data_IF_480267879422
#
_entry.id   IF_480267879422
#
_cell.length_a   1.000
_cell.length_b   1.000
_cell.length_c   1.000
_cell.angle_alpha   90.00
_cell.angle_beta   90.00
_cell.angle_gamma   90.00
#
_symmetry.space_group_name_H-M   'P 1'
#
loop_
_entity.id
_entity.type
_entity.pdbx_description
1 polymer ?
#
# COMPACT_ATOMS: atom_id res chain seq x y z
N UNK A 1 -12.42 -2.70 -10.39
CA UNK A 1 -12.40 -1.95 -8.54
C UNK A 1 -11.24 -1.34 -8.71
N UNK A 2 -11.64 0.04 -8.41
CA UNK A 2 -10.90 0.87 -7.94
C UNK A 2 -10.64 1.32 -5.81
N UNK A 3 -9.34 0.85 -5.39
CA UNK A 3 -8.88 0.90 -4.32
C UNK A 3 -7.55 1.81 -3.63
N UNK A 4 -7.95 2.04 -2.48
CA UNK A 4 -7.19 2.55 -2.01
C UNK A 4 -5.74 2.37 -1.40
N UNK A 5 -4.70 1.90 -1.32
CA UNK A 5 -3.38 1.40 -0.55
C UNK A 5 -2.90 2.94 0.55
N UNK A 6 -2.72 2.47 1.71
CA UNK A 6 -2.47 3.40 2.78
C UNK A 6 -0.92 2.56 3.48
N UNK A 7 0.05 3.49 3.45
CA UNK A 7 1.07 2.93 4.41
C UNK A 7 1.06 3.98 5.69
N UNK A 8 1.44 3.55 7.00
CA UNK A 8 1.65 4.73 8.05
C UNK A 8 2.63 4.28 8.62
N UNK A 9 3.45 5.36 9.22
CA UNK A 9 4.89 5.42 9.91
C UNK A 9 4.25 5.61 11.19
N UNK A 10 5.08 4.86 11.87
CA UNK A 10 4.69 4.75 13.76
C UNK A 10 4.75 6.60 14.57
N UNK A 11 5.90 7.54 13.84
CA UNK A 11 4.90 9.04 14.15
C UNK A 11 3.24 9.92 13.44
N UNK A 12 3.04 8.71 13.10
CA UNK A 12 1.69 8.86 12.44
C UNK A 12 1.57 10.03 10.75
N UNK A 13 2.93 10.33 10.45
CA UNK A 13 2.82 9.90 9.09
C UNK A 13 2.33 9.03 7.91
N UNK A 14 1.39 9.18 6.63
CA UNK A 14 0.79 8.36 5.52
C UNK A 14 1.03 8.71 4.70
N UNK A 15 1.20 7.86 3.96
CA UNK A 15 1.51 7.85 2.11
C UNK A 15 -0.09 7.18 2.03
N UNK A 16 -0.47 7.48 0.71
CA UNK A 16 -1.13 6.46 -0.22
C UNK A 16 -0.94 6.94 -1.49
N UNK A 17 -1.82 5.65 -2.35
CA UNK A 17 -1.84 5.77 -3.94
C UNK A 17 -2.70 4.69 -4.01
N UNK A 18 -3.26 5.63 -5.11
CA UNK A 18 -4.57 4.95 -5.65
C UNK A 18 -4.28 3.44 -6.75
N UNK A 19 -5.20 2.67 -6.90
CA UNK A 19 -5.40 1.43 -7.93
C UNK A 19 -6.32 1.22 -8.29
N UNK A 20 -6.17 0.83 -10.06
CA UNK A 20 -7.54 -0.14 -10.54
C UNK A 20 -6.97 -1.06 -10.54
N UNK A 21 -7.68 -2.40 -9.79
CA UNK A 21 -7.42 -3.97 -10.51
C UNK A 21 -7.93 -4.34 -11.15
N UNK A 22 -7.30 -4.96 -12.14
CA UNK A 22 -7.91 -5.21 -13.32
C UNK A 22 -9.02 -6.47 -13.09
N UNK A 23 -10.06 -6.25 -13.10
CA UNK A 23 -11.18 -7.16 -12.24
C UNK A 23 -10.76 -8.94 -12.84
N UNK A 24 -10.18 -8.95 -13.83
CA UNK A 24 -9.05 -10.21 -14.35
C UNK A 24 -7.97 -10.66 -13.46
N UNK A 25 -7.67 -9.61 -12.69
CA UNK A 25 -6.30 -10.40 -11.58
C UNK A 25 -6.74 -10.14 -10.57
N UNK A 26 -8.28 -10.32 -10.10
CA UNK A 26 -8.67 -10.64 -8.89
C UNK A 26 -9.69 -11.82 -8.93
N UNK A 27 -9.20 -12.88 -9.75
CA UNK A 27 -9.39 -14.19 -9.70
C UNK A 27 -9.18 -14.79 -8.33
N UNK A 28 -8.85 -14.46 -7.39
CA UNK A 28 -8.24 -14.74 -6.19
C UNK A 28 -8.74 -14.19 -5.20
N UNK A 29 -8.32 -14.41 -3.77
CA UNK A 29 -8.60 -13.30 -2.88
C UNK A 29 -7.55 -12.49 -3.00
N UNK A 30 -8.19 -10.80 -2.29
CA UNK A 30 -7.23 -9.88 -2.24
C UNK A 30 -6.54 -9.85 -1.27
N UNK A 31 -6.57 -10.59 -0.14
CA UNK A 31 -6.01 -10.43 1.39
C UNK A 31 -4.46 -11.36 1.02
N UNK A 32 -4.42 -12.56 -0.02
CA UNK A 32 -3.21 -13.02 -0.67
C UNK A 32 -2.35 -12.04 -1.86
N UNK A 33 -3.30 -11.04 -2.61
CA UNK A 33 -2.78 -10.40 -3.35
C UNK A 33 -1.84 -8.90 -2.19
N UNK A 34 -2.63 -8.55 -1.33
CA UNK A 34 -2.01 -7.75 -0.65
C UNK A 34 -0.77 -8.41 0.73
N UNK A 35 -0.91 -9.62 0.81
CA UNK A 35 -0.35 -9.78 2.38
C UNK A 35 1.31 -9.64 2.08
N UNK A 36 1.83 -9.34 0.82
CA UNK A 36 3.36 -9.27 0.40
C UNK A 36 3.62 -8.03 1.24
N UNK A 37 2.70 -6.93 1.43
CA UNK A 37 3.26 -5.47 1.85
C UNK A 37 3.06 -5.29 3.24
N UNK A 38 2.69 -6.62 4.04
CA UNK A 38 3.06 -7.13 5.54
C UNK A 38 4.99 -6.76 5.48
N UNK A 39 5.30 -7.24 4.39
CA UNK A 39 7.31 -7.49 5.15
C UNK A 39 7.26 -5.91 5.21
N UNK A 40 6.80 -4.98 4.88
CA UNK A 40 7.56 -3.40 4.90
C UNK A 40 7.29 -2.91 6.11
N UNK A 41 6.46 -3.85 7.33
CA UNK A 41 6.23 -3.31 8.40
C UNK A 41 7.83 -3.28 9.21
N UNK A 42 7.68 -1.90 9.94
CA UNK A 42 9.28 -2.10 10.99
C UNK A 42 10.41 -1.21 9.60
N UNK A 43 10.32 -1.01 8.51
CA UNK A 43 11.49 -0.45 7.96
C UNK A 43 10.84 0.96 8.06
N UNK A 44 12.32 1.35 7.64
CA UNK A 44 12.38 3.07 7.55
C UNK A 44 11.38 3.29 5.67
N UNK A 45 11.66 4.38 5.50
CA UNK A 45 10.89 4.68 3.91
C UNK A 45 12.36 3.96 3.31
N UNK A 46 13.62 4.72 3.62
CA UNK A 46 14.40 4.17 2.86
C UNK A 46 14.86 2.86 2.47
N UNK A 47 14.61 1.77 3.66
CA UNK A 47 14.81 0.87 3.29
C UNK A 47 13.97 0.19 2.75
N UNK A 48 12.38 0.82 3.07
CA UNK A 48 11.22 0.31 2.44
C UNK A 48 11.09 0.29 0.92
N UNK A 49 11.77 1.31 0.39
CA UNK A 49 12.13 1.82 -0.85
C UNK A 49 13.03 0.85 -1.63
N UNK A 50 14.45 0.73 -0.59
CA UNK A 50 15.01 -0.62 -1.23
C UNK A 50 14.85 -1.64 -1.38
N UNK A 51 13.87 -1.94 -0.40
CA UNK A 51 13.24 -3.42 -0.18
C UNK A 51 12.68 -3.44 -1.42
N UNK A 52 11.40 -2.88 -1.80
CA UNK A 52 10.49 -2.52 -2.73
C UNK A 52 11.03 -3.19 -4.29
N UNK A 53 12.07 -1.82 -4.20
CA UNK A 53 12.64 -2.58 -5.86
C UNK A 53 13.40 -3.98 -5.67
N UNK A 54 14.04 -4.64 -4.76
CA UNK A 54 15.01 -5.73 -5.01
C UNK A 54 13.80 -6.52 -5.24
N UNK A 55 11.90 -6.61 -4.78
CA UNK A 55 11.15 -6.93 -5.05
C UNK A 55 10.66 -7.16 -6.69
N UNK A 56 10.81 -6.33 -7.34
CA UNK A 56 10.39 -6.40 -8.76
C UNK A 56 9.56 -7.59 -9.48
N UNK A 57 10.72 -8.41 -9.71
CA UNK A 57 10.86 -9.82 -10.30
C UNK A 57 9.29 -10.80 -9.53
N UNK A 58 9.43 -10.41 -8.33
CA UNK A 58 8.70 -11.41 -7.07
C UNK A 58 7.31 -10.57 -6.79
N UNK A 59 6.91 -9.65 -6.89
CA UNK A 59 5.77 -8.37 -6.66
C UNK A 59 4.90 -8.24 -7.99
N UNK A 60 5.54 -7.76 -8.99
CA UNK A 60 5.61 -7.49 -10.34
C UNK A 60 5.48 -5.88 -10.39
N UNK A 61 5.10 -5.45 -11.39
CA UNK A 61 5.24 -3.70 -11.63
C UNK A 61 4.01 -2.96 -11.10
N UNK A 62 2.68 -3.80 -10.93
CA UNK A 62 1.53 -3.12 -10.44
C UNK A 62 1.93 -3.02 -8.90
N UNK A 63 2.44 -4.29 -7.92
CA UNK A 63 2.51 -3.85 -6.82
C UNK A 63 3.80 -2.78 -6.37
N UNK A 64 4.79 -3.22 -6.67
CA UNK A 64 6.09 -2.25 -6.96
C UNK A 64 5.62 -0.71 -6.82
N UNK A 65 4.93 -0.40 -8.04
CA UNK A 65 4.83 1.03 -8.45
C UNK A 65 3.30 1.30 -7.41
N UNK A 66 2.51 0.92 -6.54
CA UNK A 66 1.69 0.73 -5.58
C UNK A 66 2.54 1.07 -4.98
N UNK A 67 3.51 0.26 -4.28
CA UNK A 67 3.89 0.96 -2.76
C UNK A 67 5.32 1.91 -2.78
N UNK A 68 5.58 2.03 -3.78
CA UNK A 68 6.55 3.28 -4.15
C UNK A 68 5.36 4.80 -4.17
N UNK A 69 4.49 4.64 -4.65
CA UNK A 69 4.02 5.69 -4.54
C UNK A 69 3.30 5.59 -3.48
N UNK A 70 2.76 4.90 -2.84
CA UNK A 70 2.21 5.32 -1.31
C UNK A 70 3.91 5.99 -0.22
N UNK A 71 4.90 5.57 -0.95
CA UNK A 71 6.12 5.91 0.11
C UNK A 71 6.77 6.91 -0.13
N UNK A 72 6.79 7.67 -1.48
CA UNK A 72 7.19 8.53 -1.94
C UNK A 72 5.85 9.70 -1.39
N UNK A 73 4.04 9.33 -1.93
CA UNK A 73 3.82 10.71 -0.90
C UNK A 73 3.64 10.56 0.38
N UNK A 74 4.26 10.25 1.00
CA UNK A 74 4.69 9.88 2.59
C UNK A 74 5.46 10.73 2.99
N UNK A 75 6.42 10.67 2.01
CA UNK A 75 7.86 11.63 2.48
C UNK A 75 7.61 12.87 2.38
N UNK A 76 6.53 13.32 0.69
CA UNK A 76 6.52 14.63 0.14
C UNK A 76 5.06 15.26 1.31
N UNK A 77 3.95 14.21 1.65
CA UNK A 77 2.66 14.98 1.93
C UNK A 77 2.29 14.42 3.20
N UNK A 78 3.08 13.84 3.68
CA UNK A 78 2.53 12.82 5.05
C UNK A 78 1.78 13.34 5.93
N UNK A 79 0.26 13.17 5.76
CA UNK A 79 -0.92 13.71 6.48
C UNK A 79 -1.38 12.97 7.32
N UNK A 80 -1.85 12.76 8.47
CA UNK A 80 -3.00 11.76 9.10
C UNK A 80 -4.04 11.15 8.32
N UNK A 81 -3.86 10.07 8.30
CA UNK A 81 -5.61 9.80 8.04
C UNK A 81 -6.84 9.45 8.90
N UNK A 82 -7.54 9.66 9.13
CA UNK A 82 -8.52 9.25 9.81
C UNK A 82 -9.10 7.77 9.16
N UNK A 83 -8.55 6.53 10.20
CA UNK A 83 -9.07 5.15 9.64
C UNK A 83 -10.39 5.09 9.87
N UNK A 84 -11.20 5.63 10.76
CA UNK A 84 -12.66 5.39 11.09
C UNK A 84 -13.22 5.65 9.70
N UNK A 85 -13.07 6.96 9.59
CA UNK A 85 -13.81 7.46 7.96
C UNK A 85 -13.23 6.37 6.84
N UNK A 86 -12.03 6.05 6.37
CA UNK A 86 -12.12 5.03 5.72
C UNK A 86 -12.76 3.74 5.35
N UNK A 87 -12.90 3.64 6.63
CA UNK A 87 -13.52 2.01 7.05
C UNK A 87 -14.99 2.51 6.93
N UNK A 88 -15.55 3.21 7.20
CA UNK A 88 -17.28 3.57 7.69
C UNK A 88 -17.41 4.47 5.74
N UNK A 89 -16.02 4.62 4.84
CA UNK A 89 -16.31 5.03 3.46
C UNK A 89 -15.83 4.23 2.71
N UNK A 90 -15.75 2.99 2.48
CA UNK A 90 -14.78 1.64 1.33
C UNK A 90 -16.15 0.67 1.88
N UNK A 91 -16.44 0.13 0.59
CA UNK A 91 -16.60 -1.19 0.14
C UNK A 91 -16.29 -2.17 0.75
N UNK A 92 -14.70 -2.55 1.20
CA UNK A 92 -14.15 -3.62 1.51
C UNK A 92 -12.80 -2.56 2.34
N UNK A 93 -12.67 -3.40 3.68
CA UNK A 93 -11.39 -2.85 4.22
C UNK A 93 -10.58 -3.76 4.88
N UNK A 94 -9.09 -3.62 4.61
CA UNK A 94 -8.06 -4.97 4.84
C UNK A 94 -7.04 -3.93 5.43
N UNK A 95 -6.62 -4.35 6.77
CA UNK A 95 -5.59 -3.85 7.77
C UNK A 95 -5.02 -4.81 7.92
N UNK A 96 -3.71 -4.44 8.06
CA UNK A 96 -2.42 -5.35 8.72
C UNK A 96 -1.43 -4.85 9.73
#
# INVERSE_FOLDING_TARGET
MFGLFTITASNGTCGCSEFAVPCSAVRGDFVQWAIVFQRLKGMTAEEGMAFIHHKQETWGDDRVWLAESALIHMEHRGIGWDRAYLFDHSQAYVAF
#
